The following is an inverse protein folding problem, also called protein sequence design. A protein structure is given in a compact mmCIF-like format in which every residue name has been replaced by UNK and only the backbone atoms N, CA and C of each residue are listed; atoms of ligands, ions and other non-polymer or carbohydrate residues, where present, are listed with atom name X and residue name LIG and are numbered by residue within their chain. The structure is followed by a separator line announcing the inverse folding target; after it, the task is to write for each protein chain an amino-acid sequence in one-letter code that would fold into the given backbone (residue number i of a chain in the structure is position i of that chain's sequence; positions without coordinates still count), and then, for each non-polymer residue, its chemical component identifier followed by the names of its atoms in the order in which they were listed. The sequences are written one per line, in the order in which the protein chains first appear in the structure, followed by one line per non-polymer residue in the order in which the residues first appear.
data_IF_053104171073
#
_entry.id   IF_053104171073
#
_cell.length_a   1.000
_cell.length_b   1.000
_cell.length_c   1.000
_cell.angle_alpha   90.00
_cell.angle_beta   90.00
_cell.angle_gamma   90.00
#
_symmetry.space_group_name_H-M   'P 1'
#
loop_
_entity.id
_entity.type
_entity.pdbx_description
1 polymer ?
#
# COMPACT_ATOMS: atom_id res chain seq x y z
N UNK A 1 13.49 -13.76 -2.38
CA UNK A 1 14.04 -12.57 -1.81
C UNK A 1 12.78 -11.63 -2.44
N UNK A 2 11.97 -10.69 -1.58
CA UNK A 2 10.83 -9.92 -1.71
C UNK A 2 11.62 -8.28 -2.16
N UNK A 3 11.31 -8.01 -3.36
CA UNK A 3 11.77 -6.50 -3.42
C UNK A 3 10.47 -5.90 -2.87
N UNK A 4 10.66 -4.83 -1.82
CA UNK A 4 9.14 -4.06 -2.49
C UNK A 4 9.89 -2.75 -2.24
N UNK A 5 8.62 -1.82 -2.46
CA UNK A 5 9.24 -0.29 -3.39
C UNK A 5 8.14 0.63 -2.88
N UNK A 6 8.76 1.51 -2.76
CA UNK A 6 7.72 3.18 -2.15
C UNK A 6 7.44 3.63 -3.99
N UNK A 7 5.97 3.83 -3.96
CA UNK A 7 5.57 4.70 -4.81
C UNK A 7 5.81 5.97 -4.94
N UNK A 8 5.96 6.87 -5.75
CA UNK A 8 6.82 8.06 -5.69
C UNK A 8 5.81 9.47 -5.20
N UNK A 9 4.42 8.88 -5.68
CA UNK A 9 3.40 9.46 -5.21
C UNK A 9 2.76 9.76 -3.82
N UNK A 10 3.33 8.61 -3.28
CA UNK A 10 3.27 8.31 -1.61
C UNK A 10 2.99 9.61 -0.95
N UNK A 11 4.70 10.47 -0.70
CA UNK A 11 4.57 11.56 0.21
C UNK A 11 3.90 12.28 -0.57
N UNK A 12 3.05 12.58 -1.33
CA UNK A 12 2.02 13.91 -1.92
C UNK A 12 0.75 13.58 -1.64
N UNK A 13 0.38 12.31 -1.07
CA UNK A 13 -0.93 11.59 -0.91
C UNK A 13 -1.03 11.38 0.89
N UNK A 14 0.54 11.75 1.34
CA UNK A 14 0.14 11.87 2.81
C UNK A 14 0.50 13.33 3.30
N UNK A 15 0.86 14.27 2.61
CA UNK A 15 1.24 15.37 2.79
C UNK A 15 -0.54 16.01 2.32
N UNK A 16 -0.63 15.93 1.74
CA UNK A 16 -2.47 16.36 1.39
C UNK A 16 -3.67 15.47 1.91
N UNK A 17 -2.83 14.99 3.00
CA UNK A 17 -3.82 14.78 4.18
C UNK A 17 -4.78 13.24 3.60
N UNK A 18 -4.29 12.49 2.40
CA UNK A 18 -5.71 11.71 1.50
C UNK A 18 -5.57 10.51 1.99
N UNK A 19 -4.59 10.15 2.66
CA UNK A 19 -3.98 9.15 3.76
C UNK A 19 -3.98 9.24 5.43
N UNK A 20 -4.55 8.54 6.12
CA UNK A 20 -4.41 8.42 7.67
C UNK A 20 -3.84 7.13 7.77
N UNK A 21 -2.49 6.48 7.88
CA UNK A 21 -1.95 5.22 7.39
C UNK A 21 -2.95 4.40 9.10
N UNK A 22 -2.65 5.04 10.39
CA UNK A 22 -3.60 4.25 11.53
C UNK A 22 -4.84 4.24 11.61
N UNK A 23 -5.92 5.06 11.03
CA UNK A 23 -7.06 4.98 11.15
C UNK A 23 -7.61 4.81 10.16
N UNK A 24 -7.50 4.70 8.96
CA UNK A 24 -7.69 4.44 7.29
C UNK A 24 -7.94 2.77 7.43
N UNK A 25 -8.39 2.14 6.62
CA UNK A 25 -8.51 0.90 6.18
C UNK A 25 -7.15 0.04 4.57
N UNK A 26 -6.60 0.21 5.13
CA UNK A 26 -5.36 -0.05 4.49
C UNK A 26 -5.51 -1.84 4.11
N UNK A 27 -5.37 -1.81 2.69
CA UNK A 27 -5.71 -2.97 2.01
C UNK A 27 -4.08 -3.74 1.70
N UNK A 28 -4.45 -4.70 1.64
CA UNK A 28 -3.13 -5.54 0.67
C UNK A 28 -3.62 -6.20 -0.09
N UNK A 29 -3.30 -5.99 -1.69
CA UNK A 29 -3.63 -6.35 -2.83
C UNK A 29 -2.85 -7.82 -3.38
N UNK A 30 -3.10 -9.04 -3.53
CA UNK A 30 -2.27 -10.43 -4.66
C UNK A 30 -2.57 -10.00 -5.57
N UNK A 31 -1.66 -9.37 -6.67
CA UNK A 31 -1.65 -9.98 -7.96
C UNK A 31 -0.71 -10.99 -8.85
N UNK A 32 -1.17 -11.09 -10.06
CA UNK A 32 -0.07 -12.07 -10.91
C UNK A 32 0.89 -11.42 -10.93
N UNK A 33 1.91 -12.55 -11.37
CA UNK A 33 3.17 -12.44 -11.65
C UNK A 33 3.23 -11.42 -13.19
N UNK A 34 2.08 -11.11 -13.97
CA UNK A 34 2.51 -10.51 -15.35
C UNK A 34 1.61 -9.02 -14.92
N UNK A 35 1.89 -8.76 -13.43
CA UNK A 35 1.53 -7.18 -13.36
C UNK A 35 2.65 -6.74 -13.40
N UNK A 36 2.80 -5.33 -13.82
CA UNK A 36 3.76 -4.74 -13.92
C UNK A 36 3.57 -3.21 -12.85
N UNK A 37 3.61 -2.69 -11.95
CA UNK A 37 3.83 -1.71 -11.22
C UNK A 37 4.16 -0.48 -11.48
N UNK A 38 4.07 0.64 -11.59
CA UNK A 38 4.90 1.94 -12.45
C UNK A 38 4.53 2.61 -11.21
N UNK A 39 5.90 3.05 -10.62
CA UNK A 39 6.50 3.73 -9.53
C UNK A 39 6.07 5.24 -9.38
N UNK A 40 6.39 5.53 -10.44
CA UNK A 40 5.99 7.07 -10.95
C UNK A 40 4.68 7.30 -11.25
N UNK A 41 3.84 6.83 -11.09
CA UNK A 41 2.49 7.26 -11.51
C UNK A 41 1.09 6.28 -10.93
N UNK A 42 1.40 5.51 -10.23
CA UNK A 42 0.32 4.61 -9.65
C UNK A 42 0.24 5.55 -8.62
N UNK A 43 -1.03 5.80 -8.23
CA UNK A 43 -1.72 6.63 -7.21
C UNK A 43 -2.59 5.83 -6.44
N UNK A 44 -4.10 4.93 -7.20
CA UNK A 44 -4.71 4.80 -6.41
C UNK A 44 -5.10 3.07 -7.16
N UNK A 45 -6.49 2.59 -6.27
CA UNK A 45 -6.17 1.16 -6.04
C UNK A 45 -6.81 0.84 -8.14
N UNK A 46 -7.06 1.83 -9.01
CA UNK A 46 -7.38 1.67 -10.42
C UNK A 46 -6.28 1.35 -11.15
N UNK A 47 -5.33 1.59 -11.12
CA UNK A 47 -3.60 1.53 -11.63
C UNK A 47 -3.50 0.28 -11.29
N UNK A 48 -4.12 -0.30 -9.84
CA UNK A 48 -3.73 -2.06 -10.02
C UNK A 48 -4.56 -2.89 -10.74
N UNK A 49 -3.64 -3.96 -11.13
CA UNK A 49 -4.27 -4.55 -12.49
C UNK A 49 -4.49 -6.46 -12.13
N UNK A 50 -4.52 -7.12 -12.79
CA UNK A 50 -4.30 -8.57 -12.59
C UNK A 50 -4.39 -9.05 -11.24
N UNK A 51 -5.31 -8.35 -10.12
CA UNK A 51 -5.88 -9.19 -9.11
C UNK A 51 -6.40 -10.92 -9.01
N UNK A 52 -5.64 -11.58 -8.00
CA UNK A 52 -5.86 -13.06 -8.20
C UNK A 52 -7.01 -12.95 -7.55
N UNK A 53 -7.83 -14.49 -8.15
CA UNK A 53 -9.28 -14.70 -7.80
C UNK A 53 -8.68 -16.07 -7.42
N UNK A 54 -8.83 -17.12 -6.17
CA UNK A 54 -8.36 -18.14 -6.10
C UNK A 54 -8.63 -19.00 -4.90
N UNK A 55 -8.14 -20.02 -4.37
CA UNK A 55 -8.48 -20.36 -3.45
C UNK A 55 -7.39 -20.31 -2.10
N UNK A 56 -8.38 -19.19 -1.08
CA UNK A 56 -7.56 -18.42 -0.26
C UNK A 56 -7.28 -16.91 -0.16
N UNK A 57 -7.64 -16.67 -1.15
CA UNK A 57 -7.67 -15.10 -1.35
C UNK A 57 -9.10 -14.89 -2.41
N UNK A 58 -9.82 -13.70 -1.62
CA UNK A 58 -10.85 -12.92 -2.30
C UNK A 58 -10.40 -11.61 -2.61
N UNK A 59 -11.01 -11.42 -3.97
CA UNK A 59 -10.41 -10.30 -4.65
C UNK A 59 -10.99 -8.96 -4.00
N UNK A 60 -10.45 -7.87 -3.66
CA UNK A 60 -10.94 -6.92 -3.19
C UNK A 60 -9.95 -6.63 -2.17
N UNK A 61 -8.90 -7.19 -2.13
CA UNK A 61 -7.39 -7.52 -1.23
C UNK A 61 -7.80 -7.53 0.25
N UNK A 62 -7.17 -8.17 1.20
CA UNK A 62 -6.56 -8.30 2.53
C UNK A 62 -6.82 -7.37 3.42
N UNK A 63 -7.50 -7.00 4.59
CA UNK A 63 -7.41 -5.89 5.58
C UNK A 63 -5.61 -6.04 6.21
N UNK A 64 -4.58 -5.26 6.48
CA UNK A 64 -3.85 -4.92 6.93
C UNK A 64 -4.24 -4.76 8.27
N UNK A 65 -3.51 -5.79 9.35
CA UNK A 65 -5.04 -5.40 10.75
C UNK A 65 -3.46 -4.43 11.71
N UNK A 66 -2.37 -4.41 11.77
CA UNK A 66 -1.54 -4.12 12.79
C UNK A 66 -0.95 -3.05 12.11
N UNK A 67 -1.58 -1.87 12.06
CA UNK A 67 -1.22 -0.05 11.76
C UNK A 67 -0.62 0.36 12.92
N UNK A 68 0.65 0.53 12.87
CA UNK A 68 0.94 1.56 14.79
C UNK A 68 1.92 2.25 13.85
N UNK A 69 1.43 3.95 14.41
CA UNK A 69 2.30 5.31 13.61
C UNK A 69 2.82 5.31 15.54
N UNK A 70 3.92 5.18 15.54
CA UNK A 70 4.68 5.76 16.88
C UNK A 70 6.08 6.56 16.73
N UNK A 71 6.20 7.24 17.46
CA UNK A 71 7.34 8.94 17.16
C UNK A 71 8.09 7.83 18.86
N UNK A 72 9.69 7.65 18.76
CA UNK A 72 10.11 7.85 19.70
C UNK A 72 11.06 9.10 19.98
N UNK A 73 11.02 9.75 20.90
CA UNK A 73 11.38 10.96 21.42
C UNK A 73 12.90 10.53 21.86
N UNK A 74 13.35 11.94 22.08
CA UNK A 74 14.98 12.05 22.68
C UNK A 74 16.46 11.43 21.30
N UNK A 75 15.91 11.71 20.42
CA UNK A 75 16.91 11.73 18.83
C UNK A 75 16.45 12.70 17.95
N UNK A 76 15.80 13.48 18.33
CA UNK A 76 15.40 14.57 17.22
C UNK A 76 16.76 15.40 17.11
N UNK A 77 17.10 15.61 15.67
CA UNK A 77 17.99 16.50 15.07
C UNK A 77 17.57 17.47 15.13
#
# INVERSE_FOLDING_TARGET
MVTAKIFGLLFTALWNKEIDFDTDIIKVMLTTSTYVPNQDVHDYKDDVTNEVVGTGYVATGETLASKTVTYTAGTNK
#
